data_IF_515050350917
#
_entry.id   IF_515050350917
#
_cell.length_a   1.000
_cell.length_b   1.000
_cell.length_c   1.000
_cell.angle_alpha   90.00
_cell.angle_beta   90.00
_cell.angle_gamma   90.00
#
_symmetry.space_group_name_H-M   'P 1'
#
loop_
_entity.id
_entity.type
_entity.pdbx_description
1 polymer ?
#
# COMPACT_ATOMS: atom_id res chain seq x y z
N UNK A 1 19.45 11.59 -4.59
CA UNK A 1 18.29 11.45 -4.99
C UNK A 1 18.55 9.87 -4.26
N UNK A 2 17.80 9.72 -3.20
CA UNK A 2 17.54 8.22 -2.76
C UNK A 2 17.22 7.42 -3.27
N UNK A 3 17.67 6.63 -3.94
CA UNK A 3 17.42 5.01 -4.27
C UNK A 3 15.79 4.51 -3.72
N UNK A 4 15.04 4.04 -4.62
CA UNK A 4 13.78 3.26 -3.93
C UNK A 4 14.14 2.10 -2.72
N UNK A 5 14.99 1.60 -3.25
CA UNK A 5 15.38 0.57 -1.93
C UNK A 5 15.94 0.75 -0.64
N UNK A 6 16.18 1.93 -0.64
CA UNK A 6 16.88 2.96 0.70
C UNK A 6 15.74 3.50 1.46
N UNK A 7 14.88 4.03 0.79
CA UNK A 7 13.27 4.69 1.03
C UNK A 7 12.52 3.13 1.44
N UNK A 8 12.23 2.06 0.64
CA UNK A 8 12.16 1.07 1.35
C UNK A 8 12.35 0.54 2.59
N UNK A 9 13.90 0.29 2.61
CA UNK A 9 14.52 -0.30 4.28
C UNK A 9 13.78 1.06 5.36
N UNK A 10 14.18 2.81 4.76
CA UNK A 10 13.53 3.74 5.84
C UNK A 10 11.89 3.01 5.97
N UNK A 11 11.21 2.97 5.82
CA UNK A 11 9.68 2.69 6.08
C UNK A 11 9.65 1.55 6.63
N UNK A 12 10.28 0.20 6.03
CA UNK A 12 10.21 -1.35 7.05
C UNK A 12 10.94 -0.47 8.80
N UNK A 13 11.77 0.25 8.26
CA UNK A 13 12.63 0.81 9.91
C UNK A 13 11.08 0.99 10.49
N UNK A 14 10.85 2.13 9.99
CA UNK A 14 9.82 2.91 10.67
C UNK A 14 8.38 2.32 11.25
N UNK A 15 8.30 1.00 10.39
CA UNK A 15 6.88 0.32 10.85
C UNK A 15 7.76 -0.63 11.88
N UNK A 16 8.89 -1.24 12.26
CA UNK A 16 9.11 -2.03 13.21
C UNK A 16 9.02 -1.07 14.69
N UNK A 17 9.98 0.08 14.37
CA UNK A 17 9.97 1.14 15.35
C UNK A 17 9.01 1.57 15.77
N UNK A 18 7.74 2.05 15.11
CA UNK A 18 6.46 2.26 15.62
C UNK A 18 5.82 1.08 16.53
N UNK A 19 6.26 -0.48 15.76
CA UNK A 19 5.76 -1.26 16.69
C UNK A 19 6.35 -1.41 18.20
N UNK A 20 7.35 -0.97 18.53
CA UNK A 20 7.98 -0.66 19.66
C UNK A 20 7.33 -0.02 20.42
N UNK A 21 5.96 1.28 20.52
CA UNK A 21 5.65 2.22 20.94
C UNK A 21 6.33 3.32 20.98
N UNK A 22 7.12 3.65 20.59
CA UNK A 22 7.60 4.90 20.57
C UNK A 22 6.74 6.17 20.99
N UNK A 23 7.63 7.34 21.47
CA UNK A 23 6.87 8.16 21.99
C UNK A 23 6.05 9.14 21.01
N UNK A 24 4.85 9.61 21.17
CA UNK A 24 3.96 10.47 19.82
C UNK A 24 5.19 11.37 19.39
N UNK A 25 5.59 11.98 19.92
CA UNK A 25 6.40 12.94 19.14
C UNK A 25 7.67 12.75 18.51
N UNK A 26 8.66 11.51 18.71
CA UNK A 26 9.32 11.02 17.16
C UNK A 26 8.34 10.23 16.22
N UNK A 27 7.05 9.53 16.70
CA UNK A 27 6.61 9.24 15.37
C UNK A 27 6.40 10.33 14.60
N UNK A 28 5.82 11.21 15.39
CA UNK A 28 5.19 12.97 14.63
C UNK A 28 6.51 13.21 13.10
N UNK A 29 7.89 13.05 14.08
CA UNK A 29 8.89 13.67 13.68
C UNK A 29 9.27 12.88 12.42
N UNK A 30 9.58 11.61 12.69
CA UNK A 30 9.76 10.36 11.44
C UNK A 30 8.52 10.93 10.41
N UNK A 31 7.08 11.34 10.63
CA UNK A 31 5.91 11.32 9.75
C UNK A 31 6.47 12.56 9.02
N UNK A 32 7.23 13.83 9.77
CA UNK A 32 7.55 15.09 9.04
C UNK A 32 8.45 14.96 8.09
N UNK A 33 9.48 14.72 8.63
CA UNK A 33 11.01 14.01 7.57
C UNK A 33 10.29 12.88 6.00
N UNK A 34 9.34 11.97 6.38
CA UNK A 34 9.46 11.48 5.14
C UNK A 34 8.15 12.26 4.57
N UNK A 35 7.81 13.31 4.99
CA UNK A 35 6.70 14.29 3.60
C UNK A 35 7.76 15.15 3.31
N UNK A 36 9.05 15.58 4.06
CA UNK A 36 9.91 16.23 3.40
C UNK A 36 10.56 15.79 2.52
N UNK A 37 11.13 14.12 2.51
CA UNK A 37 11.94 13.51 1.58
C UNK A 37 10.60 12.65 0.13
N UNK A 38 9.20 12.97 0.54
CA UNK A 38 8.25 12.86 -0.67
C UNK A 38 8.19 14.14 -1.65
N UNK A 39 8.04 15.30 -0.68
CA UNK A 39 8.10 16.35 -1.55
C UNK A 39 9.69 16.58 -2.47
N UNK A 40 10.86 16.30 -1.83
CA UNK A 40 11.93 16.54 -2.77
C UNK A 40 12.26 15.45 -3.88
N UNK A 41 11.03 14.72 -4.05
CA UNK A 41 11.27 13.21 -4.56
C UNK A 41 9.83 14.15 -5.77
N UNK A 42 9.34 14.81 -5.39
CA UNK A 42 8.30 15.22 -6.39
C UNK A 42 7.05 15.35 -6.68
N UNK A 43 6.62 14.59 -5.22
CA UNK A 43 4.96 14.33 -4.84
C UNK A 43 4.39 15.78 -4.90
N UNK A 44 2.96 15.56 -5.50
CA UNK A 44 2.04 16.56 -5.63
C UNK A 44 1.73 17.09 -4.44
N UNK A 45 1.62 18.72 -4.00
CA UNK A 45 0.73 18.59 -2.82
C UNK A 45 -0.46 18.13 -2.70
N UNK A 46 -1.28 18.16 -3.73
CA UNK A 46 -2.90 17.59 -3.89
C UNK A 46 -2.86 16.04 -3.33
N UNK A 47 -1.86 15.23 -3.90
CA UNK A 47 -1.64 14.33 -3.46
C UNK A 47 -1.36 14.13 -1.79
N UNK A 48 -0.59 14.92 -1.67
CA UNK A 48 0.18 14.94 -0.06
C UNK A 48 -1.32 15.18 0.88
N UNK A 49 -2.06 15.97 0.70
CA UNK A 49 -3.37 16.44 1.29
C UNK A 49 -3.99 15.10 1.42
N UNK A 50 -4.90 14.76 0.05
CA UNK A 50 -5.40 13.68 -0.31
C UNK A 50 -4.93 12.80 0.40
N UNK A 51 -3.66 12.27 0.69
CA UNK A 51 -3.59 10.89 1.90
C UNK A 51 -3.43 11.54 3.17
N UNK A 52 -3.30 12.71 3.37
CA UNK A 52 -3.72 13.47 5.21
C UNK A 52 -4.98 13.08 5.20
N UNK A 53 -5.95 13.66 4.50
CA UNK A 53 -7.14 13.81 4.69
C UNK A 53 -7.89 12.26 5.00
N UNK A 54 -7.19 11.38 4.11
CA UNK A 54 -7.67 9.79 4.10
C UNK A 54 -7.55 9.00 5.40
N UNK A 55 -5.81 9.55 5.98
CA UNK A 55 -5.14 9.19 6.88
C UNK A 55 -5.96 9.59 7.93
N UNK A 56 -6.60 10.82 8.22
CA UNK A 56 -7.22 11.43 9.30
C UNK A 56 -8.51 10.64 9.75
N UNK A 57 -8.99 10.37 8.24
CA UNK A 57 -10.45 9.70 8.32
C UNK A 57 -10.24 8.41 8.79
N UNK A 58 -9.68 7.79 9.01
CA UNK A 58 -9.60 6.27 9.36
C UNK A 58 -8.38 6.15 10.62
N UNK A 59 -7.91 7.33 11.06
CA UNK A 59 -7.59 7.23 12.51
C UNK A 59 -8.50 7.91 13.46
N UNK A 60 -9.54 9.01 13.05
CA UNK A 60 -10.53 9.35 13.74
C UNK A 60 -11.73 8.05 13.88
N UNK A 61 -12.09 7.51 12.78
CA UNK A 61 -12.74 6.17 13.35
C UNK A 61 -12.12 5.49 14.19
N UNK A 62 -11.09 4.99 14.21
CA UNK A 62 -10.37 4.35 15.24
C UNK A 62 -10.42 5.08 16.57
N UNK A 63 -10.36 6.10 16.67
CA UNK A 63 -10.00 6.83 17.68
C UNK A 63 -11.55 6.67 18.80
N UNK A 64 -12.79 6.82 17.60
CA UNK A 64 -13.69 6.54 17.95
C UNK A 64 -14.66 4.97 18.71
N UNK A 65 -13.86 4.85 17.84
CA UNK A 65 -14.28 3.26 18.28
C UNK A 65 -13.24 3.07 19.61
N UNK A 66 -12.29 3.29 19.88
CA UNK A 66 -11.89 2.97 21.39
C UNK A 66 -12.33 4.59 22.36
N UNK A 67 -13.44 4.98 22.01
CA UNK A 67 -13.92 5.89 23.05
C UNK A 67 -15.15 5.33 23.21
N UNK A 68 -15.83 4.65 22.23
CA UNK A 68 -17.13 3.87 22.39
C UNK A 68 -16.68 2.86 23.03
N UNK A 69 -16.13 2.06 22.81
CA UNK A 69 -15.90 0.82 23.45
C UNK A 69 -14.62 0.56 24.27
N UNK A 70 -14.41 1.30 25.54
CA UNK A 70 -13.46 1.63 26.40
C UNK A 70 -13.38 -0.46 26.77
N UNK A 71 -11.57 -0.45 27.27
CA UNK A 71 -11.17 -1.52 28.00
C UNK A 71 -11.63 -1.31 29.69
N UNK A 72 -12.57 -2.40 29.84
CA UNK A 72 -13.50 -2.27 31.27
C UNK A 72 -12.53 -2.29 32.51
N UNK A 73 -11.57 -2.42 31.91
CA UNK A 73 -10.12 -2.48 33.42
C UNK A 73 -8.97 -1.18 33.48
N UNK A 74 -10.01 -0.18 32.38
CA UNK A 74 -9.27 0.92 32.46
C UNK A 74 -9.82 2.30 33.25
N UNK A 75 -9.22 3.42 33.58
CA UNK A 75 -9.87 4.36 34.10
C UNK A 75 -10.62 5.43 33.07
N UNK A 76 -11.17 6.20 32.87
CA UNK A 76 -11.78 7.06 31.82
C UNK A 76 -10.28 8.00 31.24
N UNK A 77 -9.28 8.32 32.12
CA UNK A 77 -8.34 9.37 31.88
C UNK A 77 -7.33 8.27 31.18
N UNK A 78 -6.75 7.02 31.07
CA UNK A 78 -6.35 6.05 31.11
C UNK A 78 -7.04 5.89 29.25
N UNK A 79 -8.04 5.60 29.15
CA UNK A 79 -8.91 5.17 28.32
C UNK A 79 -8.82 6.46 27.14
N UNK A 80 -8.87 7.33 27.63
CA UNK A 80 -8.80 8.70 26.53
C UNK A 80 -7.03 8.98 25.85
N UNK A 81 -6.39 8.56 26.93
CA UNK A 81 -4.76 8.85 26.25
C UNK A 81 -4.61 7.51 25.08
N UNK A 82 -5.26 6.41 25.90
CA UNK A 82 -4.57 5.11 24.95
C UNK A 82 -5.45 5.33 23.44
N UNK A 83 -6.70 5.72 23.33
CA UNK A 83 -7.09 6.05 22.44
C UNK A 83 -6.51 6.95 21.44
N UNK A 84 -6.01 7.91 21.82
CA UNK A 84 -5.53 9.39 21.18
C UNK A 84 -3.69 8.31 20.62
N UNK A 85 -3.16 8.09 21.46
CA UNK A 85 -2.06 7.38 21.36
C UNK A 85 -2.37 6.26 20.46
N UNK A 86 -3.29 5.86 20.29
CA UNK A 86 -3.36 4.56 19.12
C UNK A 86 -4.08 5.12 17.42
N UNK A 87 -4.39 6.26 17.61
CA UNK A 87 -5.21 7.22 16.84
C UNK A 87 -4.28 7.88 15.88
N UNK A 88 -2.96 8.39 16.79
CA UNK A 88 -1.83 9.06 16.36
C UNK A 88 -0.60 7.95 15.76
N UNK A 89 -0.81 6.87 16.17
CA UNK A 89 0.17 5.96 15.56
C UNK A 89 -0.04 5.14 14.02
N UNK A 90 -1.90 5.23 14.27
CA UNK A 90 -2.52 4.97 12.81
C UNK A 90 -2.35 5.59 12.14
N UNK A 91 -2.77 6.87 12.39
CA UNK A 91 -2.71 8.62 11.16
C UNK A 91 -1.41 8.66 10.62
N UNK A 92 -0.26 8.40 11.66
CA UNK A 92 1.48 8.44 11.25
C UNK A 92 2.14 7.23 10.10
N UNK A 93 1.07 6.03 10.58
CA UNK A 93 1.50 4.49 9.74
C UNK A 93 0.73 4.78 8.62
N UNK A 94 -0.68 5.05 8.33
CA UNK A 94 -1.14 5.19 6.80
C UNK A 94 -0.44 6.38 6.29
N UNK A 95 -0.43 7.31 7.09
CA UNK A 95 0.12 8.74 5.63
C UNK A 95 1.39 8.64 5.34
N UNK A 96 2.35 8.10 6.22
CA UNK A 96 3.56 7.71 5.57
C UNK A 96 3.01 6.51 4.43
N UNK A 97 2.54 5.35 5.11
CA UNK A 97 3.08 4.48 3.57
C UNK A 97 1.47 4.89 2.53
N UNK A 98 0.58 5.68 2.41
CA UNK A 98 0.09 6.49 1.05
C UNK A 98 1.83 7.00 0.65
N UNK A 99 2.26 7.98 1.29
CA UNK A 99 3.09 8.74 0.20
C UNK A 99 4.47 7.74 0.08
N UNK A 100 4.77 6.74 0.75
CA UNK A 100 5.34 5.64 0.62
C UNK A 100 4.77 5.13 -1.05
N UNK A 101 3.92 4.82 -1.19
CA UNK A 101 3.38 4.13 -2.44
C UNK A 101 3.45 5.02 -3.44
N UNK A 102 3.62 6.20 -3.48
CA UNK A 102 4.51 7.29 -5.12
C UNK A 102 5.34 7.08 -5.23
N UNK A 103 6.21 6.82 -3.96
CA UNK A 103 7.53 7.04 -3.97
C UNK A 103 8.50 5.70 -4.67
N UNK A 104 7.75 4.77 -3.94
CA UNK A 104 8.68 2.95 -4.36
C UNK A 104 7.93 2.42 -5.75
N UNK A 105 9.25 2.23 -6.58
CA UNK A 105 8.70 1.02 -8.03
C UNK A 105 8.97 -0.01 -7.84
N UNK A 106 7.72 -1.11 -7.33
CA UNK A 106 8.17 -2.30 -6.64
C UNK A 106 9.28 -3.04 -8.26
N UNK A 107 9.22 -2.46 -9.05
CA UNK A 107 10.59 -3.12 -10.13
C UNK A 107 11.79 -2.60 -9.89
N UNK A 108 11.87 -1.56 -9.12
CA UNK A 108 13.15 -0.93 -8.88
C UNK A 108 13.72 -1.57 -7.53
N UNK A 109 12.36 -2.04 -6.60
CA UNK A 109 13.23 -2.93 -5.47
C UNK A 109 13.42 -3.83 -5.57
N UNK A 110 12.79 -4.99 -7.08
CA UNK A 110 13.50 -6.16 -7.05
C UNK A 110 14.24 -5.96 -7.93
N UNK A 111 14.77 -5.43 -8.68
CA UNK A 111 15.93 -5.09 -9.41
C UNK A 111 16.89 -4.83 -8.63
N UNK A 112 17.01 -3.90 -7.74
CA UNK A 112 18.12 -3.58 -6.55
C UNK A 112 18.54 -5.07 -5.73
N UNK A 113 17.55 -5.60 -5.53
CA UNK A 113 17.74 -6.78 -4.27
C UNK A 113 18.23 -8.05 -4.95
N UNK A 114 17.72 -8.37 -6.78
CA UNK A 114 18.74 -8.84 -7.74
C UNK A 114 20.07 -8.92 -7.73
N UNK A 115 20.46 -7.16 -7.97
CA UNK A 115 21.79 -6.56 -8.12
C UNK A 115 22.84 -6.91 -6.90
N UNK A 116 22.03 -7.30 -5.46
CA UNK A 116 22.79 -7.78 -4.60
C UNK A 116 23.17 -9.08 -3.70
N UNK A 117 22.40 -10.05 -4.61
CA UNK A 117 22.21 -11.30 -4.42
C UNK A 117 21.24 -11.84 -3.48
N UNK A 118 20.71 -11.01 -3.34
CA UNK A 118 19.67 -10.98 -1.90
C UNK A 118 18.61 -11.79 -2.31
N UNK A 119 18.07 -11.86 -3.46
CA UNK A 119 17.34 -12.81 -4.36
C UNK A 119 17.75 -13.67 -5.42
N UNK A 120 16.99 -14.88 -5.44
CA UNK A 120 17.47 -15.56 -6.64
C UNK A 120 17.02 -15.05 -7.90
N UNK A 121 17.18 -15.29 -9.38
CA UNK A 121 17.09 -15.20 -10.35
C UNK A 121 15.51 -15.52 -10.67
N UNK A 122 15.45 -16.57 -9.86
CA UNK A 122 13.76 -17.59 -10.53
C UNK A 122 12.95 -16.61 -9.74
N UNK A 123 13.02 -16.22 -8.41
CA UNK A 123 12.27 -15.77 -7.33
C UNK A 123 11.91 -14.29 -8.50
N UNK A 124 13.12 -13.05 -8.30
CA UNK A 124 12.88 -11.90 -9.02
C UNK A 124 12.16 -12.46 -10.72
N UNK A 125 12.50 -13.17 -10.99
CA UNK A 125 12.14 -13.36 -12.53
C UNK A 125 10.63 -13.23 -12.28
N UNK A 126 10.09 -14.25 -11.75
CA UNK A 126 8.79 -14.40 -11.10
C UNK A 126 7.97 -13.47 -10.83
N UNK A 127 8.69 -12.65 -10.34
CA UNK A 127 8.04 -11.53 -9.20
C UNK A 127 7.88 -10.60 -10.47
N UNK A 128 8.66 -10.23 -11.44
CA UNK A 128 8.87 -9.05 -12.59
C UNK A 128 7.46 -9.89 -13.59
N UNK A 129 7.18 -10.97 -13.96
CA UNK A 129 6.23 -11.40 -14.96
C UNK A 129 5.38 -11.35 -13.70
N UNK A 130 5.01 -11.76 -12.56
CA UNK A 130 3.77 -12.02 -12.05
C UNK A 130 3.31 -9.22 -11.83
N UNK A 131 3.90 -8.64 -12.15
CA UNK A 131 4.22 -7.40 -11.89
C UNK A 131 3.69 -7.24 -13.61
N UNK A 132 4.55 -7.59 -14.14
CA UNK A 132 4.01 -7.23 -16.01
C UNK A 132 2.44 -7.97 -16.10
N UNK A 133 2.02 -9.04 -15.28
CA UNK A 133 1.12 -9.75 -15.81
C UNK A 133 -0.41 -8.74 -14.97
N UNK A 134 0.00 -8.11 -14.12
CA UNK A 134 -1.01 -7.33 -13.59
C UNK A 134 -1.36 -5.97 -14.38
N UNK A 135 -0.03 -5.77 -14.78
CA UNK A 135 -0.63 -4.48 -15.49
C UNK A 135 -1.67 -4.57 -17.33
N UNK A 136 -1.23 -6.16 -17.68
CA UNK A 136 -1.87 -6.50 -18.70
C UNK A 136 -3.19 -6.90 -18.52
N UNK A 137 -3.61 -7.41 -16.73
CA UNK A 137 -5.04 -8.03 -16.39
C UNK A 137 -6.05 -6.72 -16.37
N UNK A 138 -5.07 -5.45 -15.54
CA UNK A 138 -5.87 -4.39 -15.54
C UNK A 138 -6.27 -3.61 -16.87
N UNK A 139 -5.63 -3.50 -17.95
CA UNK A 139 -6.17 -3.50 -19.27
C UNK A 139 -6.84 -4.00 -19.79
N UNK A 140 -7.28 -5.32 -19.62
CA UNK A 140 -8.10 -6.57 -20.09
C UNK A 140 -9.49 -5.95 -19.33
N UNK A 141 -9.43 -5.83 -17.96
CA UNK A 141 -10.63 -5.60 -17.38
C UNK A 141 -11.11 -4.52 -17.68
N UNK A 142 -10.67 -3.28 -18.31
CA UNK A 142 -10.85 -2.21 -18.45
C UNK A 142 -11.79 -2.12 -19.69
N UNK A 143 -11.21 -3.11 -20.78
CA UNK A 143 -11.30 -3.53 -22.01
C UNK A 143 -13.20 -4.32 -21.74
N UNK A 144 -12.95 -5.40 -21.18
CA UNK A 144 -14.00 -6.06 -20.58
C UNK A 144 -15.61 -5.06 -20.17
N UNK A 145 -15.01 -4.21 -19.22
CA UNK A 145 -15.74 -2.93 -18.74
C UNK A 145 -16.45 -2.53 -19.24
N UNK A 146 -15.75 -1.77 -20.16
CA UNK A 146 -15.92 -1.02 -21.06
C UNK A 146 -16.99 -1.42 -22.12
N UNK A 147 -16.47 -2.77 -22.99
CA UNK A 147 -17.85 -3.53 -23.95
C UNK A 147 -19.05 -4.06 -22.78
N UNK A 148 -19.17 -4.24 -21.46
CA UNK A 148 -20.00 -4.32 -21.06
C UNK A 148 -21.02 -3.22 -20.50
N UNK A 149 -20.53 -2.17 -20.60
CA UNK A 149 -21.32 -0.97 -20.68
C UNK A 149 -21.88 -0.62 -22.05
N UNK A 150 -20.98 -0.92 -23.07
CA UNK A 150 -21.57 -0.67 -24.72
C UNK A 150 -22.69 -1.78 -24.91
N UNK A 151 -22.75 -2.49 -23.98
CA UNK A 151 -23.78 -3.29 -24.22
C UNK A 151 -24.82 -3.41 -23.59
N UNK A 152 -25.28 -2.19 -22.01
CA UNK A 152 -26.11 -2.07 -21.74
C UNK A 152 -26.01 -3.10 -20.55
N UNK A 153 -25.32 -4.25 -20.40
CA UNK A 153 -25.38 -5.04 -18.97
C UNK A 153 -25.45 -4.30 -17.73
N UNK A 154 -26.42 -5.19 -16.53
CA UNK A 154 -26.65 -4.94 -15.70
C UNK A 154 -25.70 -5.45 -14.56
N UNK A 155 -25.23 -4.86 -13.82
CA UNK A 155 -24.31 -4.74 -12.77
C UNK A 155 -24.16 -6.30 -12.02
N UNK A 156 -24.95 -7.23 -12.26
CA UNK A 156 -25.08 -8.51 -11.86
C UNK A 156 -24.60 -9.50 -12.97
N UNK A 157 -24.61 -9.40 -14.28
CA UNK A 157 -24.33 -9.78 -15.89
C UNK A 157 -22.73 -9.25 -15.52
N UNK A 158 -22.68 -8.52 -15.27
CA UNK A 158 -21.37 -7.73 -15.42
C UNK A 158 -20.04 -8.80 -14.40
N UNK A 159 -20.64 -9.50 -13.63
CA UNK A 159 -20.14 -10.19 -12.55
C UNK A 159 -19.35 -11.52 -13.50
N UNK A 160 -20.70 -11.92 -14.13
CA UNK A 160 -20.23 -13.43 -15.03
C UNK A 160 -18.91 -12.90 -16.13
N UNK A 161 -19.07 -11.82 -16.13
CA UNK A 161 -17.72 -11.14 -17.44
C UNK A 161 -16.86 -11.56 -16.83
N UNK A 162 -16.74 -11.69 -15.54
CA UNK A 162 -14.78 -12.43 -14.66
C UNK A 162 -14.62 -13.62 -15.30
N UNK A 163 -15.47 -14.40 -15.81
CA UNK A 163 -14.73 -15.61 -16.00
C UNK A 163 -14.01 -15.67 -17.62
N UNK A 164 -14.40 -15.06 -18.42
CA UNK A 164 -12.91 -14.64 -19.55
C UNK A 164 -11.68 -14.28 -19.17
N UNK A 165 -11.50 -13.50 -18.03
CA UNK A 165 -10.34 -12.92 -17.32
C UNK A 165 -9.89 -14.23 -16.57
N UNK A 166 -10.70 -14.76 -15.91
CA UNK A 166 -9.66 -15.86 -15.07
C UNK A 166 -9.20 -16.82 -16.17
N UNK A 167 -9.66 -17.22 -16.97
CA UNK A 167 -9.44 -18.25 -18.28
C UNK A 167 -8.02 -17.06 -18.85
N UNK A 168 -8.58 -15.90 -19.05
CA UNK A 168 -7.17 -15.55 -19.68
C UNK A 168 -6.17 -15.19 -18.45
N UNK A 169 -6.18 -15.10 -17.52
CA UNK A 169 -4.84 -15.09 -16.07
C UNK A 169 -4.47 -16.21 -16.20
N UNK A 170 -5.19 -17.50 -16.20
CA UNK A 170 -4.75 -19.07 -16.35
C UNK A 170 -3.71 -19.55 -17.44
N UNK A 171 -4.64 -18.94 -18.62
CA UNK A 171 -3.83 -18.94 -19.67
C UNK A 171 -2.08 -18.46 -19.95
N UNK A 172 -2.32 -17.04 -19.18
CA UNK A 172 -1.29 -16.29 -19.15
C UNK A 172 -0.18 -16.94 -18.00
N UNK A 173 -0.46 -17.43 -16.73
CA UNK A 173 0.31 -18.32 -16.14
C UNK A 173 0.69 -19.39 -16.11
N UNK A 174 0.33 -20.30 -17.07
CA UNK A 174 1.07 -20.96 -18.22
C UNK A 174 1.91 -21.09 -18.92
N UNK A 175 1.90 -20.23 -19.99
CA UNK A 175 2.55 -19.13 -20.53
C UNK A 175 3.83 -19.07 -19.97
N UNK A 176 3.58 -18.09 -18.90
CA UNK A 176 4.92 -17.77 -18.16
C UNK A 176 5.32 -19.02 -17.22
N UNK A 177 5.05 -20.36 -16.72
CA UNK A 177 5.49 -21.18 -16.61
C UNK A 177 6.44 -22.28 -17.08
N UNK A 178 5.76 -22.07 -18.90
CA UNK A 178 6.63 -22.89 -19.88
C UNK A 178 7.49 -22.22 -20.11
N UNK A 179 7.83 -20.57 -19.97
CA UNK A 179 9.54 -20.30 -20.39
C UNK A 179 9.96 -20.25 -18.85
N UNK A 180 9.84 -20.31 -18.00
CA UNK A 180 10.75 -20.79 -17.27
C UNK A 180 11.23 -22.14 -17.01
N UNK A 181 10.76 -22.84 -17.89
CA UNK A 181 11.83 -24.82 -17.99
C UNK A 181 12.82 -24.38 -19.36
#
# INVERSE_FOLDING_TARGET
VFHDAHLFVLLLIFFVAVAFNPPWFLVAAWALTFCAVAFAQGTTIRFALQSLVLAFALSFSVWLLNVLYPDAHLSAAAVSTNAQNTALKIWSLTWVALLSSRMTHAHDIIAYALQRGQLSLTIAYASLVGLGSMLLLRAEMRRISLNAKLRGLSWRQRFLQWLPLLVFALRHAQRGAMSLR
#
